data_IF_404178866353
#
_entry.id   IF_404178866353
#
_cell.length_a   1.000
_cell.length_b   1.000
_cell.length_c   1.000
_cell.angle_alpha   90.00
_cell.angle_beta   90.00
_cell.angle_gamma   90.00
#
_symmetry.space_group_name_H-M   'P 1'
#
loop_
_entity.id
_entity.type
_entity.pdbx_description
1 polymer ?
#
# COMPACT_ATOMS: atom_id res chain seq x y z
N UNK A 1 0.65 28.82 -4.97
CA UNK A 1 0.31 27.33 -5.18
C UNK A 1 1.18 26.86 -3.54
N UNK A 2 0.36 25.69 -3.32
CA UNK A 2 0.98 25.20 -1.95
C UNK A 2 2.55 24.37 -2.02
N UNK A 3 3.03 24.74 -1.48
CA UNK A 3 4.61 24.69 -1.33
C UNK A 3 4.59 22.53 -1.99
N UNK A 4 5.18 22.42 -2.89
CA UNK A 4 5.20 21.16 -3.61
C UNK A 4 6.41 20.39 -2.84
N UNK A 5 6.29 19.08 -2.23
CA UNK A 5 7.03 18.39 -1.37
C UNK A 5 7.67 17.46 -2.83
N UNK A 6 8.95 17.87 -3.08
CA UNK A 6 9.63 16.96 -3.79
C UNK A 6 10.46 15.66 -3.24
N UNK A 7 10.33 14.40 -3.84
CA UNK A 7 10.67 13.11 -3.45
C UNK A 7 11.89 12.63 -4.18
N UNK A 8 12.96 12.07 -4.08
CA UNK A 8 13.56 11.64 -4.63
C UNK A 8 13.61 9.97 -5.02
N UNK A 9 14.07 9.39 -5.78
CA UNK A 9 14.37 7.90 -5.69
C UNK A 9 15.50 7.43 -4.32
N UNK A 10 15.85 7.97 -3.82
CA UNK A 10 16.88 7.58 -2.62
C UNK A 10 16.40 7.45 -1.46
N UNK A 11 15.51 8.59 -1.44
CA UNK A 11 14.62 8.42 -0.15
C UNK A 11 13.60 7.81 0.01
N UNK A 12 13.02 7.32 -1.11
CA UNK A 12 12.44 6.20 -1.22
C UNK A 12 13.14 4.84 -1.10
N UNK A 13 14.06 5.05 -1.60
CA UNK A 13 14.66 3.56 -1.61
C UNK A 13 14.76 3.35 0.31
N UNK A 14 15.84 4.60 0.94
CA UNK A 14 15.63 4.54 2.63
C UNK A 14 14.50 4.08 3.17
N UNK A 15 13.10 4.87 2.75
CA UNK A 15 12.29 4.85 3.47
C UNK A 15 11.57 3.57 3.54
N UNK A 16 12.07 2.75 2.15
CA UNK A 16 11.16 1.27 2.25
C UNK A 16 12.41 0.26 2.66
N UNK A 17 14.13 0.94 3.10
CA UNK A 17 15.18 0.17 4.13
C UNK A 17 14.81 -0.14 5.21
N UNK A 18 14.13 1.37 5.59
CA UNK A 18 14.18 1.53 7.30
C UNK A 18 12.83 0.35 7.41
N UNK A 19 11.63 0.79 6.73
CA UNK A 19 10.67 0.20 7.06
C UNK A 19 10.77 -1.65 7.03
N UNK A 20 11.35 -1.89 6.06
CA UNK A 20 11.79 -3.28 6.66
C UNK A 20 12.55 -4.03 7.42
N UNK A 21 13.79 -3.03 7.77
CA UNK A 21 14.41 -3.30 9.11
C UNK A 21 13.63 -3.29 10.24
N UNK A 22 12.28 -2.57 10.51
CA UNK A 22 11.18 -2.12 11.70
C UNK A 22 10.74 -3.32 11.69
N UNK A 23 9.89 -4.45 10.04
CA UNK A 23 9.49 -5.42 9.72
C UNK A 23 10.20 -6.68 10.87
N UNK A 24 11.33 -6.85 10.27
CA UNK A 24 12.38 -7.54 10.77
C UNK A 24 12.39 -8.15 12.21
N UNK A 25 12.84 -6.41 12.69
CA UNK A 25 12.81 -6.43 14.13
C UNK A 25 11.49 -7.00 14.84
N UNK A 26 10.65 -6.77 14.06
CA UNK A 26 9.52 -7.45 15.00
C UNK A 26 9.31 -8.60 14.82
N UNK A 27 10.02 -9.35 14.15
CA UNK A 27 9.86 -11.01 13.59
C UNK A 27 8.97 -11.43 13.17
N UNK A 28 8.15 -10.39 12.19
CA UNK A 28 7.10 -10.36 11.26
C UNK A 28 7.32 -10.86 10.58
N UNK A 29 6.84 -12.33 9.97
CA UNK A 29 7.63 -12.74 8.23
C UNK A 29 6.47 -12.61 7.55
N UNK A 30 7.12 -11.84 6.02
CA UNK A 30 6.08 -11.79 5.01
C UNK A 30 5.83 -12.37 3.49
N UNK A 31 5.01 -12.69 3.26
CA UNK A 31 4.86 -14.09 2.75
C UNK A 31 4.63 -13.91 0.89
N UNK A 32 3.92 -12.81 1.02
CA UNK A 32 3.36 -11.67 -0.11
C UNK A 32 3.19 -10.61 -0.02
N UNK A 33 4.03 -9.83 -1.48
CA UNK A 33 3.46 -8.22 -1.18
C UNK A 33 2.45 -7.76 -1.78
N UNK A 34 1.44 -7.08 -1.78
CA UNK A 34 0.12 -6.11 -2.68
C UNK A 34 0.52 -5.20 -3.03
N UNK A 35 1.02 -5.07 -4.36
CA UNK A 35 0.85 -3.30 -4.61
C UNK A 35 -0.18 -3.01 -5.26
N UNK A 36 -0.83 -2.00 -4.74
CA UNK A 36 -1.89 -0.93 -5.34
C UNK A 36 -0.99 -0.22 -6.33
N UNK A 37 -1.70 -0.12 -7.27
CA UNK A 37 -1.47 0.13 -8.95
C UNK A 37 -0.90 1.60 -9.30
N UNK A 38 0.12 1.83 -9.54
CA UNK A 38 0.71 3.13 -9.93
C UNK A 38 2.05 3.33 -8.97
N UNK A 39 1.56 4.46 -7.75
CA UNK A 39 2.72 4.63 -7.18
C UNK A 39 3.06 3.47 -5.89
N UNK A 40 2.31 2.65 -5.47
CA UNK A 40 2.89 1.53 -5.09
C UNK A 40 3.79 0.37 -5.51
N UNK A 41 3.93 0.73 -7.00
CA UNK A 41 4.46 -0.57 -7.57
C UNK A 41 6.64 -0.45 -7.25
N UNK A 42 6.69 0.89 -7.16
CA UNK A 42 8.43 0.99 -6.56
C UNK A 42 8.54 1.18 -5.58
N UNK A 43 7.90 1.43 -4.48
CA UNK A 43 8.12 0.95 -3.12
C UNK A 43 8.05 -0.42 -3.14
N UNK A 44 6.79 -1.39 -3.64
CA UNK A 44 7.12 -2.96 -3.32
C UNK A 44 8.18 -3.15 -3.57
N UNK A 45 8.13 -3.40 -4.67
CA UNK A 45 10.20 -3.82 -5.37
C UNK A 45 11.40 -3.36 -5.12
N UNK A 46 11.20 -2.58 -4.22
CA UNK A 46 12.34 -1.83 -3.46
C UNK A 46 12.06 -2.79 -2.17
N UNK A 47 11.34 -2.28 -1.33
CA UNK A 47 10.73 -3.19 0.19
C UNK A 47 11.26 -4.75 -0.18
N UNK A 48 10.74 -5.44 -1.18
CA UNK A 48 11.16 -6.92 -1.54
C UNK A 48 12.72 -7.27 -1.14
N UNK A 49 13.78 -6.04 -1.63
CA UNK A 49 14.72 -5.92 -1.64
C UNK A 49 15.40 -6.44 -0.12
N UNK A 50 15.01 -5.90 0.80
CA UNK A 50 15.68 -5.75 1.97
C UNK A 50 14.38 -6.65 3.10
N UNK A 51 13.16 -7.40 2.62
CA UNK A 51 12.66 -8.24 3.43
C UNK A 51 13.55 -9.45 3.17
N UNK A 52 14.20 -9.83 1.53
CA UNK A 52 14.24 -11.52 1.78
C UNK A 52 15.21 -11.70 2.60
N UNK A 53 15.44 -13.08 2.97
CA UNK A 53 16.41 -13.46 4.16
C UNK A 53 16.84 -14.52 3.58
N UNK A 54 17.26 -14.95 1.62
CA UNK A 54 18.02 -16.33 1.35
C UNK A 54 16.95 -17.19 1.26
N UNK A 55 15.98 -17.45 1.78
CA UNK A 55 14.87 -18.50 1.76
C UNK A 55 13.94 -18.61 0.29
N UNK A 56 13.90 -17.63 -0.91
CA UNK A 56 13.20 -17.62 -1.84
C UNK A 56 13.12 -15.79 -2.19
N UNK A 57 12.30 -15.59 -3.00
CA UNK A 57 11.62 -14.43 -3.57
C UNK A 57 10.08 -13.88 -3.26
N UNK A 58 9.82 -13.48 -2.19
CA UNK A 58 8.24 -13.10 -1.98
C UNK A 58 8.11 -12.47 -3.11
N UNK A 59 6.74 -13.60 -3.11
CA UNK A 59 6.39 -12.45 -4.71
C UNK A 59 5.29 -11.54 -4.57
N UNK A 60 5.36 -10.60 -5.58
CA UNK A 60 4.63 -9.76 -5.83
C UNK A 60 3.32 -9.67 -6.09
N UNK A 61 2.31 -9.20 -5.47
CA UNK A 61 1.11 -9.15 -6.58
C UNK A 61 0.64 -7.62 -7.36
N UNK A 62 -0.14 -7.32 -7.91
CA UNK A 62 -0.31 -5.89 -8.20
C UNK A 62 -2.11 -6.26 -8.65
N UNK A 63 -2.92 -4.74 -7.73
CA UNK A 63 -4.06 -4.73 -7.77
C UNK A 63 -4.11 -3.50 -8.24
N UNK A 64 -5.34 -2.75 -9.26
CA UNK A 64 -5.76 -2.00 -9.52
C UNK A 64 -7.39 -1.33 -8.73
N UNK A 65 -7.47 -0.60 -8.61
CA UNK A 65 -8.40 0.53 -8.12
C UNK A 65 -8.40 1.88 -8.95
N UNK A 66 -9.85 1.95 -8.99
CA UNK A 66 -9.91 3.52 -9.65
C UNK A 66 -11.24 3.96 -8.20
N UNK A 67 -11.31 5.45 -8.03
CA UNK A 67 -12.20 5.89 -7.25
C UNK A 67 -12.57 6.71 -8.15
N UNK A 68 -13.93 6.55 -8.42
CA UNK A 68 -14.87 7.42 -9.24
C UNK A 68 -15.94 7.68 -8.31
N UNK A 69 -15.73 9.27 -8.13
CA UNK A 69 -16.90 10.26 -7.24
C UNK A 69 -18.16 9.99 -8.41
N UNK A 70 -18.94 9.60 -7.64
CA UNK A 70 -20.77 9.66 -8.55
C UNK A 70 -21.50 10.75 -8.88
N UNK A 71 -20.93 11.44 -9.81
CA UNK A 71 -22.03 12.85 -10.12
C UNK A 71 -22.93 12.35 -10.71
N UNK A 72 -23.94 11.68 -9.77
CA UNK A 72 -25.05 11.68 -9.72
C UNK A 72 -25.87 12.76 -9.52
N UNK A 73 -26.85 13.05 -10.49
CA UNK A 73 -27.66 14.05 -10.56
C UNK A 73 -28.95 13.91 -9.50
N UNK A 74 -28.90 13.56 -8.43
CA UNK A 74 -29.95 12.96 -7.61
C UNK A 74 -29.09 13.73 -5.89
N UNK A 75 -30.55 14.57 -5.76
CA UNK A 75 -30.11 15.83 -4.40
C UNK A 75 -30.15 15.15 -2.78
N UNK A 76 -29.61 14.14 -3.08
CA UNK A 76 -28.61 13.48 -1.57
C UNK A 76 -27.81 13.21 -1.33
N UNK A 77 -26.74 13.70 -0.62
CA UNK A 77 -25.73 13.23 0.12
C UNK A 77 -25.19 12.16 0.16
N UNK A 78 -25.21 11.15 -0.77
CA UNK A 78 -24.83 9.97 -0.46
C UNK A 78 -23.45 10.24 -1.24
N UNK A 79 -22.21 10.27 0.14
CA UNK A 79 -20.73 10.02 -0.22
C UNK A 79 -20.45 8.52 -0.25
N UNK A 80 -20.79 8.02 -1.71
CA UNK A 80 -20.18 7.12 -2.06
C UNK A 80 -19.46 6.78 -3.17
N UNK A 81 -18.05 7.00 -2.72
CA UNK A 81 -16.96 6.68 -3.89
C UNK A 81 -17.43 5.28 -4.47
N UNK A 82 -18.11 5.11 -5.87
CA UNK A 82 -18.02 3.99 -6.44
C UNK A 82 -16.47 3.17 -6.58
N UNK A 83 -15.97 2.59 -6.15
CA UNK A 83 -14.64 1.83 -6.34
C UNK A 83 -14.90 1.01 -7.11
N UNK A 84 -13.90 1.00 -8.02
CA UNK A 84 -14.11 -0.19 -9.55
C UNK A 84 -12.67 -0.63 -9.23
N UNK A 85 -12.68 -2.08 -9.10
CA UNK A 85 -11.40 -3.03 -9.11
C UNK A 85 -10.79 -2.69 -10.88
N UNK A 86 -10.01 -2.57 -10.88
CA UNK A 86 -9.68 -2.13 -12.62
C UNK A 86 -8.75 -3.28 -13.11
N UNK A 87 -8.03 -4.05 -11.80
CA UNK A 87 -7.07 -4.83 -11.68
C UNK A 87 -6.86 -5.80 -10.82
N UNK A 88 -7.60 -6.81 -10.73
CA UNK A 88 -7.78 -7.62 -9.39
C UNK A 88 -7.24 -9.44 -9.08
N UNK A 89 -6.83 -9.68 -8.10
CA UNK A 89 -5.85 -11.02 -7.42
C UNK A 89 -6.89 -12.00 -8.34
N UNK A 90 -6.93 -12.91 -9.17
CA UNK A 90 -7.19 -14.20 -9.41
C UNK A 90 -7.12 -15.32 -8.35
N UNK A 91 -7.66 -15.48 -6.94
CA UNK A 91 -7.65 -16.68 -6.26
C UNK A 91 -7.78 -17.90 -6.21
N UNK A 92 -8.62 -17.93 -6.99
CA UNK A 92 -9.14 -18.97 -7.67
C UNK A 92 -7.84 -19.98 -8.75
N UNK A 93 -7.15 -19.30 -9.54
CA UNK A 93 -6.18 -19.72 -10.44
C UNK A 93 -4.59 -19.66 -9.54
N UNK A 94 -4.64 -18.51 -8.52
CA UNK A 94 -3.67 -18.48 -7.54
C UNK A 94 -3.39 -19.66 -6.38
N UNK A 95 -4.76 -20.92 -6.43
CA UNK A 95 -4.84 -21.97 -5.59
C UNK A 95 -3.89 -22.92 -6.16
N UNK A 96 -3.78 -22.98 -7.29
CA UNK A 96 -3.28 -24.07 -8.37
C UNK A 96 -1.61 -23.62 -8.66
N UNK A 97 -1.02 -22.71 -8.08
CA UNK A 97 0.57 -22.03 -8.65
C UNK A 97 1.36 -21.58 -7.84
N UNK A 98 0.52 -20.92 -6.85
CA UNK A 98 0.65 -19.99 -5.55
C UNK A 98 0.35 -20.99 -3.78
N UNK A 99 1.12 -21.45 -3.40
CA UNK A 99 0.16 -21.77 -2.08
C UNK A 99 -0.71 -20.75 -1.78
N UNK A 100 -1.91 -21.11 -0.95
CA UNK A 100 -3.09 -19.93 -0.93
C UNK A 100 -2.88 -18.90 -0.06
N UNK A 101 -3.86 -17.68 -0.26
CA UNK A 101 -3.42 -16.74 0.27
C UNK A 101 -3.29 -16.55 1.81
N UNK A 102 -4.34 -17.73 2.31
CA UNK A 102 -5.13 -18.17 3.28
C UNK A 102 -3.46 -18.78 4.31
N UNK A 103 -3.64 -18.70 5.78
CA UNK A 103 -2.93 -18.50 6.71
C UNK A 103 -1.19 -17.46 6.48
N UNK A 104 -1.03 -16.77 5.68
CA UNK A 104 -0.48 -15.86 5.25
C UNK A 104 -0.14 -15.11 5.69
N UNK A 105 1.22 -14.19 5.77
CA UNK A 105 1.39 -12.56 5.89
C UNK A 105 1.37 -11.87 5.22
N UNK A 106 0.68 -11.26 4.76
CA UNK A 106 0.65 -10.10 3.29
C UNK A 106 0.72 -8.66 3.60
N UNK A 107 1.43 -7.90 2.87
CA UNK A 107 1.78 -6.64 3.00
C UNK A 107 1.17 -5.76 2.27
N UNK A 108 0.27 -4.83 2.17
CA UNK A 108 -0.52 -4.16 1.16
C UNK A 108 0.70 -3.08 0.90
N UNK A 109 1.39 -2.37 0.18
CA UNK A 109 1.73 -1.34 -0.35
C UNK A 109 1.13 -0.31 -0.97
N UNK A 110 1.32 0.96 -0.66
CA UNK A 110 1.13 1.85 -1.62
C UNK A 110 2.39 3.49 -1.53
N UNK A 111 1.92 4.43 -2.18
CA UNK A 111 2.49 5.38 -1.84
C UNK A 111 2.73 6.53 -1.10
N UNK A 112 1.42 6.43 -0.86
CA UNK A 112 0.73 7.81 0.13
C UNK A 112 -0.65 7.25 0.69
N UNK A 113 -0.85 7.46 2.02
CA UNK A 113 -2.16 7.87 2.67
C UNK A 113 -2.32 9.20 2.81
N UNK A 114 -2.83 9.53 1.65
CA UNK A 114 -4.19 10.98 1.61
C UNK A 114 -5.18 11.28 2.63
N UNK A 115 -6.41 10.36 2.21
CA UNK A 115 -7.55 10.51 3.00
C UNK A 115 -8.15 8.80 3.40
N UNK A 116 -7.42 8.24 3.57
CA UNK A 116 -7.40 6.69 3.67
C UNK A 116 -8.51 6.01 2.61
N UNK A 117 -9.09 6.10 1.90
CA UNK A 117 -9.66 5.87 1.05
C UNK A 117 -9.51 4.57 0.29
N UNK A 118 -9.03 4.52 -0.52
CA UNK A 118 -7.63 3.46 -1.10
C UNK A 118 -7.48 2.61 -0.50
N UNK A 119 -6.68 2.79 0.85
CA UNK A 119 -6.03 1.98 1.87
C UNK A 119 -7.42 1.00 2.22
N UNK A 120 -8.49 1.87 3.20
CA UNK A 120 -9.63 1.31 3.37
C UNK A 120 -9.91 -0.28 2.77
N UNK A 121 -10.70 0.63 1.23
CA UNK A 121 -10.87 -0.11 0.13
C UNK A 121 -10.10 -1.64 0.02
N UNK A 122 -8.86 -1.30 -0.46
CA UNK A 122 -8.39 -2.36 -0.64
C UNK A 122 -8.03 -3.72 0.37
N UNK A 123 -7.93 -3.07 1.83
CA UNK A 123 -7.85 -3.87 2.32
C UNK A 123 -9.19 -4.58 2.66
N UNK A 124 -10.12 -3.84 2.72
CA UNK A 124 -11.21 -4.61 2.95
C UNK A 124 -12.18 -5.33 2.18
N UNK A 125 -11.70 -5.56 0.68
CA UNK A 125 -11.69 -6.10 -0.36
C UNK A 125 -11.20 -6.93 -0.49
N UNK A 126 -9.58 -7.10 0.14
CA UNK A 126 -9.06 -8.33 0.39
C UNK A 126 -9.29 -9.73 1.72
N UNK A 127 -9.59 -8.71 2.14
CA UNK A 127 -9.88 -9.32 3.76
C UNK A 127 -11.66 -10.41 3.27
N UNK A 128 -12.43 -9.46 2.39
CA UNK A 128 -13.64 -10.35 2.37
C UNK A 128 -13.57 -11.05 1.00
N UNK A 129 -12.23 -11.44 0.58
CA UNK A 129 -11.97 -12.45 -0.28
C UNK A 129 -11.33 -13.50 0.04
N UNK A 130 -10.45 -13.46 1.33
CA UNK A 130 -9.91 -14.11 2.01
C UNK A 130 -11.01 -14.93 3.08
N UNK A 131 -11.96 -14.39 3.51
CA UNK A 131 -12.74 -15.25 4.03
C UNK A 131 -13.79 -15.83 3.56
N UNK A 132 -14.22 -15.55 2.16
CA UNK A 132 -15.25 -16.19 0.98
C UNK A 132 -14.13 -17.88 1.13
N UNK A 133 -12.90 -17.78 0.62
CA UNK A 133 -11.79 -18.73 0.94
C UNK A 133 -11.53 -19.83 1.46
N UNK A 134 -11.55 -18.86 2.80
CA UNK A 134 -11.66 -19.19 4.17
C UNK A 134 -12.40 -20.47 4.68
N UNK A 135 -13.96 -20.22 4.08
CA UNK A 135 -15.19 -20.87 4.15
C UNK A 135 -14.96 -21.68 2.82
N UNK A 136 -14.69 -21.73 1.69
CA UNK A 136 -14.54 -22.54 0.94
C UNK A 136 -13.77 -23.53 1.08
N UNK A 137 -12.87 -23.27 1.60
CA UNK A 137 -11.38 -24.27 1.54
C UNK A 137 -11.60 -25.05 3.31
N UNK A 138 -12.60 -24.48 4.24
CA UNK A 138 -12.65 -25.05 5.52
C UNK A 138 -11.44 -24.53 6.53
N UNK A 139 -10.81 -23.69 6.11
CA UNK A 139 -9.48 -23.07 6.88
C UNK A 139 -9.69 -22.28 8.27
N UNK A 140 -9.02 -22.73 9.08
CA UNK A 140 -9.29 -21.54 10.26
C UNK A 140 -7.67 -21.20 10.28
N UNK A 141 -7.03 -20.82 9.73
CA UNK A 141 -5.36 -20.44 9.53
C UNK A 141 -5.42 -18.67 9.41
N UNK A 142 -5.46 -18.07 10.16
CA UNK A 142 -6.09 -16.71 10.00
C UNK A 142 -4.85 -15.78 8.69
N UNK A 143 -5.26 -15.49 7.73
CA UNK A 143 -4.36 -14.70 7.07
C UNK A 143 -4.10 -13.11 7.81
N UNK A 144 -3.00 -12.52 7.47
CA UNK A 144 -2.71 -11.37 8.61
C UNK A 144 -2.51 -10.19 7.53
N UNK A 145 -3.10 -9.37 7.12
CA UNK A 145 -3.05 -8.08 6.44
C UNK A 145 -2.13 -6.80 7.36
N UNK A 146 -1.35 -6.56 6.82
CA UNK A 146 -0.16 -5.18 7.36
C UNK A 146 -0.34 -4.28 6.21
N UNK A 147 -0.14 -2.75 6.58
CA UNK A 147 -0.05 -2.00 5.43
C UNK A 147 1.17 -1.14 5.66
N UNK A 148 1.84 -1.04 4.17
CA UNK A 148 3.06 -0.48 3.80
C UNK A 148 2.82 1.11 3.46
N UNK A 149 2.84 2.32 3.43
CA UNK A 149 2.75 3.44 3.06
C UNK A 149 4.09 4.32 3.16
N UNK A 150 4.71 5.04 1.94
CA UNK A 150 5.98 5.94 2.01
C UNK A 150 5.79 7.11 3.09
N UNK A 151 4.30 7.84 3.11
CA UNK A 151 3.91 8.62 3.19
C UNK A 151 2.55 8.88 4.10
N UNK A 152 2.70 9.30 5.07
CA UNK A 152 0.98 9.39 5.82
C UNK A 152 0.87 10.67 5.89
N UNK A 153 -0.05 11.29 5.37
CA UNK A 153 -0.35 12.80 5.31
C UNK A 153 -1.01 13.10 7.20
N UNK A 154 -0.86 14.07 7.61
CA UNK A 154 -1.25 14.49 8.91
C UNK A 154 -2.40 15.51 8.68
N UNK A 155 -3.65 14.63 8.35
CA UNK A 155 -4.98 15.42 7.86
C UNK A 155 -5.84 14.17 8.02
N UNK A 156 -7.13 14.85 8.68
CA UNK A 156 -8.18 13.71 9.19
C UNK A 156 -8.79 13.03 7.66
N UNK A 157 -8.26 11.71 7.86
CA UNK A 157 -9.21 10.38 7.05
C UNK A 157 -10.54 10.65 7.32
N UNK A 158 -11.11 10.02 5.64
CA UNK A 158 -12.47 10.01 4.92
C UNK A 158 -12.78 8.80 5.22
N UNK A 159 -11.64 7.51 5.79
CA UNK A 159 -12.52 6.28 6.09
C UNK A 159 -11.51 5.71 7.39
N UNK A 160 -11.86 4.89 7.73
CA UNK A 160 -10.88 4.44 8.47
C UNK A 160 -10.31 2.87 8.19
N UNK A 161 -8.93 2.67 8.94
CA UNK A 161 -8.59 1.48 8.38
C UNK A 161 -9.03 0.10 9.76
N UNK A 162 -9.10 -1.10 9.58
CA UNK A 162 -9.21 -2.02 10.71
C UNK A 162 -8.63 -1.96 12.20
N UNK A 163 -9.28 -1.37 13.19
CA UNK A 163 -8.41 -1.41 14.59
C UNK A 163 -7.17 -3.02 14.98
N UNK A 164 -7.46 -4.09 13.98
CA UNK A 164 -6.39 -4.87 14.36
C UNK A 164 -4.84 -4.08 13.48
N UNK A 165 -5.32 -3.43 12.34
CA UNK A 165 -4.26 -3.00 11.40
C UNK A 165 -3.42 -2.16 12.29
N UNK A 166 -3.83 -1.42 12.90
CA UNK A 166 -3.71 0.22 13.47
C UNK A 166 -2.84 0.21 14.84
N UNK A 167 -3.95 -0.96 15.52
CA UNK A 167 -2.85 -1.08 17.20
C UNK A 167 -2.46 -2.37 17.04
N UNK A 168 -1.93 -3.08 16.62
CA UNK A 168 -0.78 -4.06 16.22
C UNK A 168 0.18 -3.67 15.67
N UNK A 169 0.52 -2.39 15.22
CA UNK A 169 1.81 -2.12 14.77
C UNK A 169 1.76 -2.63 13.17
N UNK A 170 0.82 -2.96 12.26
CA UNK A 170 0.75 -3.19 11.24
C UNK A 170 0.42 -2.26 10.13
N UNK A 171 0.30 -1.27 10.77
CA UNK A 171 0.21 0.23 9.87
C UNK A 171 1.50 0.70 10.15
N UNK A 172 2.03 0.60 8.56
CA UNK A 172 3.79 0.66 8.39
C UNK A 172 3.66 2.29 7.72
N UNK A 173 4.61 3.49 8.40
CA UNK A 173 4.95 4.36 7.24
C UNK A 173 6.07 4.84 7.60
N UNK A 174 6.38 5.20 6.36
CA UNK A 174 8.28 5.20 5.95
C UNK A 174 8.31 6.67 6.88
N UNK A 175 7.64 7.56 6.41
CA UNK A 175 7.43 8.89 7.11
C UNK A 175 6.04 9.56 7.29
N UNK A 176 6.02 10.66 7.91
CA UNK A 176 4.75 10.92 8.40
C UNK A 176 4.98 12.85 7.77
N UNK A 177 4.01 13.32 7.15
CA UNK A 177 4.26 14.62 5.95
C UNK A 177 2.93 15.57 6.80
N UNK A 178 2.94 16.69 6.48
CA UNK A 178 2.09 17.76 6.67
C UNK A 178 1.29 17.57 5.32
N UNK A 179 -0.55 17.73 5.35
CA UNK A 179 -1.06 17.95 3.90
C UNK A 179 -0.50 18.71 2.99
N UNK A 180 0.46 17.81 2.10
CA UNK A 180 0.84 19.06 1.08
C UNK A 180 0.68 18.13 0.01
N UNK A 181 1.02 18.79 -1.42
CA UNK A 181 1.42 18.02 -2.46
C UNK A 181 2.57 17.29 -2.49
N UNK A 182 2.62 15.89 -2.59
CA UNK A 182 4.13 15.58 -2.70
C UNK A 182 4.19 14.96 -4.12
N UNK A 183 5.23 14.91 -4.93
CA UNK A 183 5.69 14.98 -6.27
C UNK A 183 6.60 13.88 -5.93
N UNK A 184 6.20 12.81 -6.93
CA UNK A 184 7.00 11.34 -6.74
C UNK A 184 8.17 11.80 -7.92
N UNK A 185 9.36 10.78 -7.98
CA UNK A 185 10.11 11.18 -8.98
C UNK A 185 9.99 10.37 -9.75
N UNK A 186 8.96 9.47 -9.85
CA UNK A 186 8.53 8.25 -11.24
C UNK A 186 7.28 9.45 -11.74
N UNK A 187 7.04 10.26 -11.80
CA UNK A 187 5.77 10.61 -12.41
C UNK A 187 6.68 12.82 -12.69
N UNK A 188 8.02 12.56 -12.79
CA UNK A 188 9.07 13.32 -12.85
C UNK A 188 9.48 13.50 -14.46
N UNK A 189 8.89 14.52 -15.33
CA UNK A 189 9.37 14.62 -16.75
C UNK A 189 10.66 14.66 -16.71
N UNK A 190 11.29 16.04 -15.97
CA UNK A 190 12.64 16.29 -15.53
C UNK A 190 13.08 15.54 -14.67
N UNK A 191 13.86 14.22 -14.44
CA UNK A 191 14.62 13.76 -13.34
C UNK A 191 15.78 14.21 -12.34
N UNK A 192 16.36 15.53 -12.93
CA UNK A 192 17.42 15.89 -12.74
C UNK A 192 17.11 17.32 -12.22
N UNK A 193 16.40 18.37 -12.76
CA UNK A 193 15.64 18.93 -12.08
C UNK A 193 14.83 18.68 -10.52
N UNK A 194 13.88 18.01 -10.67
CA UNK A 194 13.07 16.91 -9.64
C UNK A 194 14.02 16.16 -8.40
N UNK A 195 15.02 15.73 -8.84
CA UNK A 195 16.13 15.41 -8.09
C UNK A 195 17.52 16.64 -7.39
N UNK A 196 17.15 17.61 -7.74
CA UNK A 196 17.95 19.14 -7.15
C UNK A 196 17.04 19.64 -6.02
N UNK A 197 15.79 19.52 -6.68
CA UNK A 197 14.73 19.99 -5.97
C UNK A 197 14.25 19.12 -4.66
N UNK A 198 14.20 17.85 -4.77
CA UNK A 198 14.03 17.29 -3.82
C UNK A 198 15.64 17.56 -2.86
N UNK A 199 16.52 17.47 -3.26
CA UNK A 199 17.83 17.94 -2.10
C UNK A 199 17.50 18.86 -1.48
N UNK A 200 17.38 20.17 -2.20
CA UNK A 200 17.11 21.63 -1.58
C UNK A 200 16.34 21.36 -0.60
N UNK A 201 15.44 20.55 -0.57
CA UNK A 201 14.47 20.03 0.30
C UNK A 201 14.88 19.39 1.62
N UNK A 202 15.85 18.67 1.63
CA UNK A 202 16.36 17.29 2.21
C UNK A 202 16.05 15.68 2.13
N UNK A 203 15.16 16.01 1.27
CA UNK A 203 14.47 14.74 0.56
C UNK A 203 15.23 13.78 -0.60
N UNK A 204 16.38 13.80 0.06
CA UNK A 204 17.43 13.25 -1.02
C UNK A 204 18.21 11.67 -0.25
#
# INVERSE_FOLDING_TARGET
MPEKLYISYNIVHKLCKKAAEDIKQKGTRVDLIIAIGGGGFIPARILRSFLKDGKGNIPIQAIGLSLYEDMGNTGEDKIGKEVIRTQWLDLGNLSNHLDTLIGKNVIIVDEVDDTRTTLHYAVTELQNDVAKLEKELGSETPTKFSVFVLHNKNKPKKADLPSNIMDTGRYIVGQEVEDAWIAYPWDAADIDEHTELAKKQGNY
#
